data_IF_051792637031
#
_entry.id   IF_051792637031
#
_cell.length_a   1.000
_cell.length_b   1.000
_cell.length_c   1.000
_cell.angle_alpha   90.00
_cell.angle_beta   90.00
_cell.angle_gamma   90.00
#
_symmetry.space_group_name_H-M   'P 1'
#
loop_
_entity.id
_entity.type
_entity.pdbx_description
1 polymer ?
#
# COMPACT_ATOMS: atom_id res chain seq x y z
N UNK A 1 -10.97 -28.17 9.80
CA UNK A 1 -10.35 -27.94 9.83
C UNK A 1 -10.26 -25.89 9.75
N UNK A 2 -10.59 -25.06 10.21
CA UNK A 2 -10.88 -23.90 10.95
C UNK A 2 -9.89 -23.10 10.05
N UNK A 3 -9.99 -22.70 8.92
CA UNK A 3 -9.16 -21.33 8.40
C UNK A 3 -9.29 -20.21 9.47
N UNK A 4 -8.48 -20.14 10.59
CA UNK A 4 -8.48 -18.63 11.48
C UNK A 4 -8.09 -17.48 9.89
N UNK A 5 -9.58 -16.87 10.55
CA UNK A 5 -9.81 -16.16 9.86
C UNK A 5 -9.24 -14.79 10.64
N UNK A 6 -8.04 -14.32 9.83
CA UNK A 6 -7.01 -13.50 10.46
C UNK A 6 -7.67 -12.23 10.31
N UNK A 7 -9.29 -12.12 11.59
CA UNK A 7 -9.92 -10.93 11.96
C UNK A 7 -9.03 -9.87 12.13
N UNK A 8 -8.41 -8.91 11.36
CA UNK A 8 -7.88 -7.77 11.10
C UNK A 8 -9.60 -6.62 12.18
N UNK A 9 -8.99 -6.35 13.34
CA UNK A 9 -9.84 -5.43 14.01
C UNK A 9 -10.17 -3.90 13.49
N UNK A 10 -10.03 -3.56 12.81
CA UNK A 10 -10.22 -2.22 11.86
C UNK A 10 -11.78 -1.34 12.46
N UNK A 11 -12.54 -1.51 13.60
CA UNK A 11 -13.69 -1.32 13.12
C UNK A 11 -13.99 -0.09 13.48
N UNK A 12 -12.92 1.05 13.86
CA UNK A 12 -13.34 2.38 13.80
C UNK A 12 -12.02 2.79 12.82
N UNK A 13 -11.72 2.17 12.27
CA UNK A 13 -10.48 2.68 10.84
C UNK A 13 -11.33 2.88 9.78
N UNK A 14 -10.98 4.07 9.63
CA UNK A 14 -11.41 4.83 8.00
C UNK A 14 -10.29 4.80 6.80
N UNK A 15 -9.45 5.16 7.90
CA UNK A 15 -8.22 5.42 6.82
C UNK A 15 -7.00 4.99 6.86
N UNK A 16 -5.99 4.22 5.99
CA UNK A 16 -4.70 3.71 6.49
C UNK A 16 -3.65 4.51 5.78
N UNK A 17 -2.56 4.92 6.23
CA UNK A 17 -1.66 5.66 5.98
C UNK A 17 -0.58 4.30 5.67
N UNK A 18 0.22 3.94 4.46
CA UNK A 18 0.92 3.27 4.36
C UNK A 18 1.93 3.71 3.82
N UNK A 19 3.20 3.75 4.62
CA UNK A 19 4.58 3.60 4.16
C UNK A 19 5.05 3.02 2.51
N UNK A 20 6.07 3.74 1.56
CA UNK A 20 5.94 3.20 0.27
C UNK A 20 7.13 2.40 0.63
N UNK A 21 8.25 3.18 0.70
CA UNK A 21 9.40 2.39 0.94
C UNK A 21 10.32 1.36 2.20
N UNK A 22 10.47 0.35 1.46
CA UNK A 22 10.84 -0.55 3.04
C UNK A 22 9.06 -1.49 3.67
N UNK A 23 8.44 -0.66 3.01
CA UNK A 23 6.89 -1.40 3.17
C UNK A 23 6.23 -1.86 2.06
N UNK A 24 6.27 -1.63 0.97
CA UNK A 24 5.81 -2.19 -0.17
C UNK A 24 6.26 -2.53 -1.12
N UNK A 25 8.23 -2.24 -1.12
CA UNK A 25 9.29 -2.54 -1.64
C UNK A 25 10.35 -2.43 -0.90
N UNK A 26 11.32 -3.10 -1.46
CA UNK A 26 12.86 -2.71 -0.70
C UNK A 26 13.84 -3.53 -1.83
N UNK A 27 15.29 -2.96 -2.29
CA UNK A 27 15.79 -3.17 -2.83
C UNK A 27 15.31 -3.39 -4.47
N UNK A 28 14.62 -2.67 -4.46
CA UNK A 28 14.07 -2.33 -6.59
C UNK A 28 13.11 -4.17 -6.21
N UNK A 29 12.41 -4.99 -5.05
CA UNK A 29 11.63 -5.46 -5.58
C UNK A 29 10.16 -5.62 -4.40
N UNK A 30 9.49 -6.24 -4.91
CA UNK A 30 8.06 -6.33 -4.12
C UNK A 30 8.10 -7.07 -2.45
N UNK A 31 7.70 -6.85 -1.50
CA UNK A 31 7.97 -7.57 -0.41
C UNK A 31 6.83 -8.30 -0.62
N UNK A 32 7.58 -9.63 -0.16
CA UNK A 32 6.25 -10.97 -0.41
C UNK A 32 4.94 -10.67 0.36
N UNK A 33 3.85 -10.91 -0.62
CA UNK A 33 2.36 -10.46 0.23
C UNK A 33 2.14 -8.81 0.03
N UNK A 34 2.97 -8.11 0.03
CA UNK A 34 2.66 -6.39 -0.17
C UNK A 34 1.49 -6.57 -0.99
N UNK A 35 1.58 -6.80 -2.19
CA UNK A 35 0.57 -6.49 -3.44
C UNK A 35 -0.32 -7.16 -2.84
N UNK A 36 -0.99 -8.56 -2.46
CA UNK A 36 -1.93 -8.87 -1.91
C UNK A 36 -2.60 -8.04 -0.87
N UNK A 37 -1.57 -8.29 0.09
CA UNK A 37 -2.16 -6.98 1.35
C UNK A 37 -2.70 -5.81 0.86
N UNK A 38 -1.88 -4.92 -0.05
CA UNK A 38 -2.95 -3.80 -0.75
C UNK A 38 -4.36 -3.67 -1.32
N UNK A 39 -4.07 -5.35 -2.06
CA UNK A 39 -5.46 -5.24 -2.72
C UNK A 39 -6.70 -5.97 -1.59
N UNK A 40 -6.32 -6.82 -0.97
CA UNK A 40 -7.26 -7.09 0.17
C UNK A 40 -7.60 -5.92 1.25
N UNK A 41 -7.02 -4.90 1.48
CA UNK A 41 -7.34 -3.37 1.94
C UNK A 41 -8.12 -2.79 1.15
N UNK A 42 -7.45 -2.62 -0.11
CA UNK A 42 -8.52 -1.86 -0.31
C UNK A 42 -9.95 -2.40 -1.02
N UNK A 43 -10.08 -3.81 -0.93
CA UNK A 43 -11.58 -4.48 -0.99
C UNK A 43 -12.30 -3.99 0.31
N UNK A 44 -11.84 -3.67 1.18
CA UNK A 44 -12.04 -2.98 2.73
C UNK A 44 -13.26 -1.62 2.31
N UNK A 45 -13.69 -1.35 3.72
CA UNK A 45 -14.09 0.21 3.65
C UNK A 45 -13.13 0.99 4.03
N UNK A 46 -12.00 0.90 3.90
CA UNK A 46 -10.84 1.72 4.37
C UNK A 46 -9.73 2.70 2.84
N UNK A 47 -9.91 3.69 3.33
CA UNK A 47 -9.41 4.84 2.23
C UNK A 47 -7.79 4.25 2.35
N UNK A 48 -7.15 3.78 1.90
CA UNK A 48 -5.63 3.89 1.27
C UNK A 48 -4.84 5.33 1.36
N UNK A 49 -4.28 5.50 1.68
CA UNK A 49 -3.19 6.45 1.29
C UNK A 49 -1.93 6.33 1.41
N UNK A 50 -0.65 6.38 0.50
CA UNK A 50 0.73 6.38 0.28
C UNK A 50 1.17 7.06 0.94
N UNK A 51 1.75 7.38 1.66
CA UNK A 51 3.05 8.50 1.90
C UNK A 51 4.48 7.71 1.95
N UNK A 52 5.74 8.95 1.44
CA UNK A 52 7.00 8.49 1.99
C UNK A 52 7.44 9.79 2.08
N UNK A 53 8.64 9.76 3.14
CA UNK A 53 9.45 10.94 3.47
C UNK A 53 10.43 11.28 2.07
N UNK A 54 10.03 11.06 0.61
CA UNK A 54 11.16 11.69 0.03
C UNK A 54 10.59 13.01 -1.26
N UNK A 55 12.05 14.06 -1.22
CA UNK A 55 11.36 14.98 -1.47
C UNK A 55 12.21 14.83 -3.30
N UNK A 56 13.06 14.00 -3.35
CA UNK A 56 14.33 13.68 -4.27
C UNK A 56 13.28 13.42 -5.83
N UNK A 57 12.40 13.20 -5.90
CA UNK A 57 11.51 12.70 -6.67
C UNK A 57 9.47 12.77 -6.91
N UNK A 58 9.61 13.35 -8.46
CA UNK A 58 7.70 13.98 -8.28
C UNK A 58 6.99 12.65 -8.11
N UNK A 59 6.05 13.07 -7.85
CA UNK A 59 4.55 12.13 -7.12
C UNK A 59 4.56 11.32 -8.24
N UNK A 60 4.29 11.61 -9.58
CA UNK A 60 3.91 10.61 -10.76
C UNK A 60 5.76 9.36 -11.00
N UNK A 61 6.64 10.00 -10.36
CA UNK A 61 7.52 8.86 -10.15
C UNK A 61 7.87 7.91 -9.02
N UNK A 62 7.31 8.11 -8.22
CA UNK A 62 6.80 7.74 -6.24
C UNK A 62 6.32 6.86 -7.07
N UNK A 63 4.99 7.33 -7.43
CA UNK A 63 3.60 6.41 -7.89
C UNK A 63 3.73 5.01 -8.82
N UNK A 64 4.93 5.43 -10.04
CA UNK A 64 5.36 4.39 -11.28
C UNK A 64 5.56 3.14 -10.51
N UNK A 65 6.63 3.31 -9.52
CA UNK A 65 7.84 2.11 -9.06
C UNK A 65 6.32 0.86 -8.20
N UNK A 66 5.90 1.60 -7.46
CA UNK A 66 4.68 0.66 -7.11
C UNK A 66 3.54 -0.21 -8.20
N UNK A 67 3.43 0.92 -9.18
CA UNK A 67 2.45 0.34 -10.29
C UNK A 67 3.09 -0.72 -11.58
N UNK A 68 4.44 -0.80 -11.57
CA UNK A 68 4.87 -1.43 -12.33
C UNK A 68 5.15 -2.29 -11.32
N UNK A 69 5.29 -2.93 -9.86
CA UNK A 69 5.29 -4.17 -9.46
C UNK A 69 3.63 -4.46 -9.01
N UNK A 70 3.06 -3.99 -9.84
CA UNK A 70 1.52 -4.52 -10.18
C UNK A 70 0.98 -4.33 -8.72
N UNK A 71 1.05 -3.06 -7.70
CA UNK A 71 0.33 -2.30 -7.02
C UNK A 71 -0.81 -1.29 -7.60
N UNK A 72 -2.06 -1.91 -7.55
CA UNK A 72 -3.76 -0.85 -7.61
C UNK A 72 -3.17 0.18 -7.03
N UNK A 73 -2.57 1.03 -7.07
CA UNK A 73 -2.54 2.30 -6.66
C UNK A 73 -2.54 3.66 -7.46
N UNK A 74 -3.30 4.12 -7.02
CA UNK A 74 -4.31 5.53 -8.22
C UNK A 74 -3.31 6.38 -7.43
N UNK A 75 -3.00 7.56 -8.60
CA UNK A 75 -2.34 8.30 -8.46
C UNK A 75 -2.53 9.65 -7.28
N UNK A 76 -3.62 10.17 -7.26
CA UNK A 76 -4.45 11.02 -6.05
C UNK A 76 -4.40 9.88 -4.43
N UNK A 77 -3.84 8.58 -4.36
CA UNK A 77 -3.21 8.28 -2.94
C UNK A 77 -1.65 8.55 -2.97
N UNK A 78 -1.17 8.93 -3.73
CA UNK A 78 0.57 9.18 -3.36
C UNK A 78 0.89 10.71 -2.23
N UNK A 79 1.39 10.45 -1.49
CA UNK A 79 1.36 12.04 -1.18
C UNK A 79 3.18 11.85 -0.36
N UNK A 80 4.29 12.94 -1.15
CA UNK A 80 5.20 12.95 -0.55
C UNK A 80 5.71 14.37 0.20
#
# INVERSE_FOLDING_TARGET
MKLISTAIYFKEVKVLLIDINGTLYYKKKPIKGAIKAVSSLSEKELKLLFLTNTDSKPVKEVWKTPKNYGFEIKLDQIYH
#
